data_IF_228720393325
#
_entry.id   IF_228720393325
#
_cell.length_a   1.000
_cell.length_b   1.000
_cell.length_c   1.000
_cell.angle_alpha   90.00
_cell.angle_beta   90.00
_cell.angle_gamma   90.00
#
_symmetry.space_group_name_H-M   'P 1'
#
loop_
_entity.id
_entity.type
_entity.pdbx_description
1 polymer ?
#
# COMPACT_ATOMS: atom_id res chain seq x y z
N UNK A 1 22.85 -19.46 9.02
CA UNK A 1 21.85 -17.78 8.68
C UNK A 1 20.84 -18.05 8.76
N UNK A 2 19.81 -17.56 9.71
CA UNK A 2 18.43 -16.93 9.58
C UNK A 2 18.46 -15.91 8.48
N UNK A 3 17.68 -15.46 7.59
CA UNK A 3 17.36 -14.50 6.65
C UNK A 3 16.56 -13.53 7.89
N UNK A 4 16.82 -12.15 7.77
CA UNK A 4 15.99 -11.46 8.15
C UNK A 4 14.85 -11.55 7.44
N UNK A 5 13.70 -11.78 8.45
CA UNK A 5 12.29 -12.37 7.91
C UNK A 5 11.99 -10.71 7.29
N UNK A 6 11.56 -10.26 5.85
CA UNK A 6 11.13 -9.60 5.22
C UNK A 6 9.22 -9.25 5.79
N UNK A 7 9.28 -8.44 6.32
CA UNK A 7 7.56 -7.39 6.80
C UNK A 7 7.29 -7.01 5.48
N UNK A 8 6.08 -7.50 5.83
CA UNK A 8 4.97 -6.44 4.50
C UNK A 8 3.83 -5.79 5.27
N UNK A 9 3.23 -4.60 4.91
CA UNK A 9 2.20 -4.31 5.43
C UNK A 9 1.51 -3.84 3.96
N UNK A 10 0.27 -4.09 3.72
CA UNK A 10 -0.63 -3.87 2.59
C UNK A 10 -1.74 -2.44 2.96
N UNK A 11 -2.01 -2.17 2.14
CA UNK A 11 -3.17 -0.90 2.26
C UNK A 11 -3.85 -1.29 1.24
N UNK A 12 -5.36 -1.31 1.45
CA UNK A 12 -6.70 -1.16 0.38
C UNK A 12 -6.78 0.35 0.25
N UNK A 13 -6.85 0.79 -1.08
CA UNK A 13 -7.34 2.10 -1.44
C UNK A 13 -8.33 2.58 -2.32
N UNK A 14 -9.11 3.41 -2.06
CA UNK A 14 -10.15 3.11 -3.48
C UNK A 14 -9.38 4.72 -4.46
N UNK A 15 -8.33 5.28 -3.79
CA UNK A 15 -7.95 6.19 -4.58
C UNK A 15 -7.30 5.96 -6.23
N UNK A 16 -6.92 6.06 -7.42
CA UNK A 16 -6.04 5.79 -8.29
C UNK A 16 -4.86 5.83 -8.00
N UNK A 17 -3.70 4.75 -9.01
CA UNK A 17 -2.78 5.17 -8.81
C UNK A 17 -2.26 6.79 -9.42
N UNK A 18 -2.48 7.37 -10.02
CA UNK A 18 -2.58 8.84 -10.29
C UNK A 18 -2.65 9.98 -9.06
N UNK A 19 -3.47 9.45 -8.35
CA UNK A 19 -4.05 10.22 -7.21
C UNK A 19 -2.78 9.88 -5.83
N UNK A 20 -1.96 8.69 -5.84
CA UNK A 20 -1.31 8.02 -4.90
C UNK A 20 -0.23 8.28 -5.18
N UNK A 21 0.44 8.31 -6.76
CA UNK A 21 1.38 8.45 -7.02
C UNK A 21 2.87 10.11 -6.15
N UNK A 22 2.12 10.67 -5.90
CA UNK A 22 2.76 12.09 -5.61
C UNK A 22 3.38 11.92 -4.09
N UNK A 23 2.21 11.17 -3.05
CA UNK A 23 2.24 10.65 -1.70
C UNK A 23 3.01 9.92 -1.75
N UNK A 24 3.38 8.28 -2.61
CA UNK A 24 4.31 7.70 -2.78
C UNK A 24 5.65 7.94 -2.72
N UNK A 25 5.83 8.96 -3.73
CA UNK A 25 7.36 9.45 -4.19
C UNK A 25 7.83 9.81 -2.73
N UNK A 26 7.04 10.92 -2.04
CA UNK A 26 7.49 11.54 -0.92
C UNK A 26 7.32 10.39 0.05
N UNK A 27 6.86 9.84 0.34
CA UNK A 27 7.00 8.47 1.02
C UNK A 27 8.15 8.00 1.20
N UNK A 28 8.65 7.30 0.09
CA UNK A 28 9.79 6.55 -0.89
C UNK A 28 11.19 7.15 -0.22
N UNK A 29 10.82 8.48 -0.24
CA UNK A 29 12.31 9.57 -0.53
C UNK A 29 12.56 9.82 1.22
N UNK A 30 11.43 9.60 2.45
CA UNK A 30 11.27 9.75 3.69
C UNK A 30 12.14 8.19 4.37
N UNK A 31 11.44 7.23 3.42
CA UNK A 31 11.80 5.61 4.27
C UNK A 31 12.66 5.35 3.57
N UNK A 32 13.62 5.70 2.50
CA UNK A 32 14.68 4.69 1.64
C UNK A 32 15.49 4.44 2.49
N UNK A 33 15.92 5.58 3.26
CA UNK A 33 17.79 5.65 3.78
C UNK A 33 17.46 4.26 5.33
N UNK A 34 15.60 3.80 5.44
CA UNK A 34 15.23 3.13 6.64
C UNK A 34 14.81 1.45 5.96
N UNK A 35 15.41 1.45 4.70
CA UNK A 35 15.69 0.04 3.88
C UNK A 35 14.22 -0.25 3.84
N UNK A 36 13.08 0.72 3.57
CA UNK A 36 11.98 0.46 3.21
C UNK A 36 11.54 1.01 2.32
N UNK A 37 10.90 -0.29 1.16
CA UNK A 37 9.87 0.02 -0.27
C UNK A 37 8.85 0.11 -0.30
N UNK A 38 8.01 1.20 -0.72
CA UNK A 38 6.85 1.49 -1.09
C UNK A 38 6.52 1.43 -2.84
N UNK A 39 5.08 0.95 -3.06
CA UNK A 39 4.66 0.56 -4.41
C UNK A 39 3.20 0.86 -3.99
N UNK A 40 2.71 0.85 -5.14
CA UNK A 40 1.41 0.58 -5.80
C UNK A 40 1.10 -0.41 -6.70
N UNK A 41 0.19 -1.03 -6.67
CA UNK A 41 -0.38 -2.08 -7.32
C UNK A 41 -1.99 -2.07 -7.76
N UNK A 42 -1.78 -1.54 -8.90
CA UNK A 42 -3.69 -1.59 -9.70
C UNK A 42 -3.79 -2.78 -9.81
N UNK A 43 -5.38 -2.65 -9.11
CA UNK A 43 -6.17 -4.32 -9.19
C UNK A 43 -6.90 -4.76 -10.51
N UNK A 44 -6.74 -5.07 -12.05
CA UNK A 44 -7.34 -5.13 -12.74
C UNK A 44 -9.01 -5.49 -12.52
N UNK A 45 -10.16 -5.21 -13.41
CA UNK A 45 -11.05 -5.33 -12.75
C UNK A 45 -11.60 -4.98 -10.90
N UNK A 46 -10.60 -4.48 -10.73
CA UNK A 46 -11.17 -4.11 -9.01
C UNK A 46 -11.44 -2.17 -9.07
N UNK A 47 -12.10 -2.09 -8.23
CA UNK A 47 -12.34 -0.75 -7.92
C UNK A 47 -11.44 -0.12 -6.89
N UNK A 48 -10.27 -0.97 -6.42
CA UNK A 48 -9.40 -0.75 -5.43
C UNK A 48 -8.13 -0.78 -5.39
N UNK A 49 -6.95 -0.34 -5.63
CA UNK A 49 -5.67 -0.42 -5.85
C UNK A 49 -4.95 -0.57 -4.16
N UNK A 50 -4.35 -1.06 -3.97
CA UNK A 50 -2.74 -1.66 -3.72
C UNK A 50 -1.67 -0.50 -3.15
N UNK A 51 -1.52 -0.28 -1.87
CA UNK A 51 -0.42 0.34 -1.19
C UNK A 51 0.86 -0.69 -0.65
N UNK A 52 1.52 -1.01 -0.90
CA UNK A 52 2.53 -2.10 0.15
C UNK A 52 3.60 -1.17 0.18
N UNK A 53 4.09 -1.70 1.93
CA UNK A 53 5.65 -1.40 2.25
C UNK A 53 6.06 -2.58 2.50
N UNK A 54 6.97 -2.66 2.52
CA UNK A 54 8.08 -4.10 2.58
C UNK A 54 9.41 -3.53 3.47
N UNK A 55 9.69 -3.81 4.35
CA UNK A 55 11.20 -3.85 5.24
C UNK A 55 11.59 -4.50 5.92
N UNK A 56 12.59 -4.23 6.80
CA UNK A 56 13.00 -5.31 7.63
C UNK A 56 12.50 -4.96 9.32
N UNK A 57 12.28 -4.14 9.26
CA UNK A 57 12.36 -3.28 10.58
C UNK A 57 10.58 -3.27 10.82
N UNK A 58 9.95 -4.55 11.14
CA UNK A 58 8.56 -4.24 11.47
C UNK A 58 7.70 -3.12 12.41
N UNK A 59 8.79 -2.59 13.55
CA UNK A 59 8.11 -1.99 13.86
C UNK A 59 8.08 -0.54 14.11
N UNK A 60 8.98 -0.13 12.87
CA UNK A 60 8.75 0.68 11.93
C UNK A 60 7.97 1.19 10.46
N UNK A 61 7.56 -0.11 9.90
CA UNK A 61 6.45 -0.43 9.39
C UNK A 61 5.15 -0.51 10.00
N UNK A 62 4.96 -0.72 11.04
CA UNK A 62 3.67 -0.39 11.56
C UNK A 62 3.68 1.21 11.87
N UNK A 63 4.45 1.85 12.50
CA UNK A 63 4.55 3.06 12.62
C UNK A 63 3.93 3.98 11.44
N UNK A 64 3.91 3.77 10.48
CA UNK A 64 3.77 4.19 9.13
C UNK A 64 2.37 3.86 8.64
N UNK A 65 1.40 2.83 8.75
CA UNK A 65 0.36 2.55 8.94
C UNK A 65 -0.56 3.27 8.50
N UNK A 66 -0.78 4.31 9.85
CA UNK A 66 -1.36 5.20 10.37
C UNK A 66 -1.73 6.37 9.13
N UNK A 67 -0.05 6.74 8.98
CA UNK A 67 -0.20 7.90 8.24
C UNK A 67 -0.18 7.61 6.33
N UNK A 68 -0.44 5.98 6.36
CA UNK A 68 -0.28 5.50 4.80
C UNK A 68 -2.24 5.69 4.35
N UNK A 69 -2.75 4.96 5.76
CA UNK A 69 -4.42 4.99 5.68
C UNK A 69 -5.33 5.97 5.41
N UNK A 70 -4.69 7.32 5.79
CA UNK A 70 -4.81 8.78 6.03
C UNK A 70 -4.45 9.19 4.65
N UNK A 71 -3.40 9.25 4.17
CA UNK A 71 -2.84 9.66 2.66
C UNK A 71 -3.74 9.04 1.04
N UNK A 72 -4.03 7.79 1.60
CA UNK A 72 -4.75 6.99 0.37
C UNK A 72 -6.07 6.72 0.98
N UNK A 73 -6.73 7.25 1.76
CA UNK A 73 -8.41 6.86 1.92
C UNK A 73 -8.11 5.64 2.33
N UNK A 74 -7.15 4.82 2.81
CA UNK A 74 -7.42 3.64 2.61
C UNK A 74 -7.61 3.11 4.32
N UNK A 75 -7.40 1.49 4.29
CA UNK A 75 -7.47 0.49 4.88
C UNK A 75 -6.31 -0.34 4.91
N UNK A 76 -5.68 -0.75 6.54
CA UNK A 76 -4.75 -1.72 6.05
C UNK A 76 -5.47 -3.18 5.86
N UNK A 77 -5.20 -4.20 5.52
CA UNK A 77 -5.66 -5.14 4.96
C UNK A 77 -4.30 -6.32 4.98
N UNK A 78 -4.37 -7.64 5.41
CA UNK A 78 -3.46 -8.68 5.52
C UNK A 78 -3.05 -9.55 4.87
N UNK A 79 -4.34 -9.48 3.36
CA UNK A 79 -4.44 -10.34 1.98
C UNK A 79 -4.98 -9.35 0.88
N UNK A 80 -4.66 -9.22 -0.35
CA UNK A 80 -4.96 -8.20 -0.87
C UNK A 80 -6.90 -9.04 -1.44
N UNK A 81 -7.31 -8.02 -1.49
CA UNK A 81 -8.90 -8.13 -2.14
C UNK A 81 -10.06 -8.35 -0.50
N UNK A 82 -9.08 -8.76 0.73
CA UNK A 82 -9.85 -9.09 2.02
C UNK A 82 -11.21 -8.17 2.13
N UNK A 83 -10.70 -6.85 1.41
CA UNK A 83 -12.03 -5.80 1.81
C UNK A 83 -12.74 -5.56 0.38
N UNK A 84 -12.84 -6.68 -0.77
CA UNK A 84 -13.28 -6.52 -2.07
C UNK A 84 -15.04 -6.66 -1.57
N UNK A 85 -15.71 -6.03 -2.33
CA UNK A 85 -17.26 -5.88 -2.24
C UNK A 85 -17.65 -6.54 -3.06
N UNK A 86 -18.47 -8.00 -3.52
CA UNK A 86 -18.76 -8.55 -4.71
C UNK A 86 -19.64 -7.62 -5.20
N UNK A 87 -19.22 -7.10 -6.65
CA UNK A 87 -20.39 -7.04 -7.73
C UNK A 87 -20.15 -5.15 -7.89
N UNK A 88 -19.08 -4.55 -7.44
CA UNK A 88 -18.57 -3.40 -7.64
C UNK A 88 -17.90 -3.49 -8.66
N UNK A 89 -18.47 -1.86 -9.21
CA UNK A 89 -17.87 -1.78 -10.61
C UNK A 89 -16.83 -1.27 -10.82
N UNK A 90 -15.39 -1.32 -11.54
CA UNK A 90 -14.05 -1.57 -12.07
C UNK A 90 -14.23 0.59 -11.68
N UNK A 91 -12.91 1.09 -11.54
CA UNK A 91 -12.27 1.80 -11.76
C UNK A 91 -12.28 2.03 -13.14
N UNK A 92 -12.51 3.31 -14.25
CA UNK A 92 -12.74 2.92 -15.58
C UNK A 92 -11.57 2.74 -15.88
N UNK A 93 -11.76 1.50 -17.20
CA UNK A 93 -10.65 1.84 -18.47
C UNK A 93 -11.76 3.39 -19.54
N UNK A 94 -10.69 4.70 -19.23
CA UNK A 94 -10.85 5.10 -20.27
C UNK A 94 -9.59 5.13 -21.26
#
# INVERSE_FOLDING_TARGET
RLGEEISRVIVSTPMSESAVAPYLEKLQAEVEEKGVKVGSYPRWGKNRNTVTLVGKDKAFLESLVADVEKNVEGRRVFKEGEDDVEGAPAQGSQ
#
